data_IF_180563100036
#
_entry.id   IF_180563100036
#
_cell.length_a   1.000
_cell.length_b   1.000
_cell.length_c   1.000
_cell.angle_alpha   90.00
_cell.angle_beta   90.00
_cell.angle_gamma   90.00
#
_symmetry.space_group_name_H-M   'P 1'
#
loop_
_entity.id
_entity.type
_entity.pdbx_description
1 polymer ?
#
# COMPACT_ATOMS: atom_id res chain seq x y z
N UNK A 1 -11.14 12.01 -25.94
CA UNK A 1 -9.66 10.93 -24.60
C UNK A 1 -9.80 11.28 -23.48
N UNK A 2 -10.31 10.28 -22.72
CA UNK A 2 -10.47 10.66 -21.08
C UNK A 2 -9.61 9.78 -20.38
N UNK A 3 -8.45 11.01 -19.66
CA UNK A 3 -7.16 10.78 -19.07
C UNK A 3 -7.76 10.34 -17.64
N UNK A 4 -7.61 9.33 -17.41
CA UNK A 4 -8.12 9.03 -16.09
C UNK A 4 -6.91 8.04 -15.41
N UNK A 5 -5.69 9.09 -15.12
CA UNK A 5 -4.39 8.50 -14.24
C UNK A 5 -5.35 7.59 -12.99
N UNK A 6 -5.21 6.48 -12.40
CA UNK A 6 -4.79 5.84 -11.41
C UNK A 6 -3.83 5.65 -11.31
N UNK A 7 -3.20 6.42 -9.78
CA UNK A 7 -2.19 6.17 -9.25
C UNK A 7 -2.12 4.86 -8.41
N UNK A 8 -0.97 3.52 -8.89
CA UNK A 8 -0.72 2.75 -8.40
C UNK A 8 0.36 2.84 -8.05
N UNK A 9 0.07 2.18 -6.67
CA UNK A 9 1.51 2.44 -5.61
C UNK A 9 1.72 0.84 -5.96
N UNK A 10 3.05 0.28 -6.00
CA UNK A 10 3.73 -1.04 -6.26
C UNK A 10 3.16 -1.78 -5.12
N UNK A 11 2.72 -2.78 -5.20
CA UNK A 11 2.63 -3.70 -3.83
C UNK A 11 4.07 -4.00 -2.96
N UNK A 12 3.62 -3.41 -1.84
CA UNK A 12 5.22 -3.42 -0.38
C UNK A 12 4.65 -4.08 1.03
N UNK A 13 5.69 -4.31 1.38
CA UNK A 13 4.95 -5.33 2.72
C UNK A 13 4.29 -4.35 3.67
N UNK A 14 4.16 -3.32 3.67
CA UNK A 14 3.88 -2.26 4.79
C UNK A 14 3.63 -3.09 6.11
N UNK A 15 4.76 -3.86 6.59
CA UNK A 15 4.52 -4.42 8.29
C UNK A 15 5.04 -3.10 9.11
N UNK A 16 5.26 -2.08 8.98
CA UNK A 16 5.55 -0.88 9.90
C UNK A 16 5.00 0.23 9.06
N UNK A 17 3.60 0.91 9.20
CA UNK A 17 3.10 1.80 8.68
C UNK A 17 4.03 3.10 9.06
N UNK A 18 4.61 3.80 8.64
CA UNK A 18 5.18 5.22 8.97
C UNK A 18 4.35 6.41 8.41
N UNK A 19 4.91 7.56 8.97
CA UNK A 19 4.73 8.91 8.29
C UNK A 19 5.04 9.09 6.73
N UNK A 20 5.99 8.18 6.12
CA UNK A 20 6.62 8.32 5.24
C UNK A 20 6.04 7.77 3.89
N UNK A 21 5.32 6.38 4.62
CA UNK A 21 4.41 6.18 3.84
C UNK A 21 3.05 6.72 3.29
N UNK A 22 2.34 7.57 4.65
CA UNK A 22 1.33 8.15 4.58
C UNK A 22 1.81 9.57 3.86
N UNK A 23 2.83 9.99 3.84
CA UNK A 23 3.43 11.13 2.95
C UNK A 23 2.91 10.63 1.85
N UNK A 24 3.91 9.53 1.37
CA UNK A 24 4.14 8.87 -0.01
C UNK A 24 2.43 9.00 -0.94
N UNK A 25 1.66 8.37 -0.39
CA UNK A 25 -0.25 7.85 -0.65
C UNK A 25 -0.69 9.34 -0.76
N UNK A 26 -0.40 10.29 0.23
CA UNK A 26 -0.99 11.99 0.40
C UNK A 26 -0.43 12.29 -1.35
N UNK A 27 1.17 11.98 -1.68
CA UNK A 27 1.39 12.80 -2.79
C UNK A 27 0.58 12.20 -3.93
N UNK A 28 0.83 10.97 -3.41
CA UNK A 28 0.31 9.98 -5.16
C UNK A 28 -1.13 10.75 -5.18
N UNK A 29 -1.65 10.47 -4.77
CA UNK A 29 -3.52 11.23 -4.36
C UNK A 29 -3.27 12.94 -5.50
N UNK A 30 -2.37 13.52 -4.77
CA UNK A 30 -2.27 14.78 -5.88
C UNK A 30 -2.47 14.54 -7.35
N UNK A 31 -2.12 13.37 -7.69
CA UNK A 31 -1.58 13.45 -9.14
C UNK A 31 -2.65 12.43 -9.85
N UNK A 32 -3.62 11.82 -9.59
CA UNK A 32 -4.49 11.23 -9.52
C UNK A 32 -6.54 10.91 -9.27
N UNK A 33 -7.35 10.69 -9.67
CA UNK A 33 -8.69 10.39 -9.49
C UNK A 33 -8.27 9.51 -8.42
N UNK A 34 -8.16 8.63 -8.62
CA UNK A 34 -7.94 7.38 -7.41
C UNK A 34 -6.76 6.54 -7.27
N UNK A 35 -6.75 6.43 -5.98
CA UNK A 35 -5.27 5.67 -5.56
C UNK A 35 -5.57 3.84 -5.40
N UNK A 36 -4.59 3.10 -5.72
CA UNK A 36 -4.55 1.58 -5.79
C UNK A 36 -3.35 1.32 -4.67
N UNK A 37 -3.61 0.20 -3.82
CA UNK A 37 -1.85 0.17 -3.07
C UNK A 37 -2.39 -1.37 -2.71
N UNK A 38 -1.55 -2.69 -3.64
CA UNK A 38 -1.53 -3.38 -3.12
C UNK A 38 -0.37 -3.72 -1.76
N UNK A 39 -0.50 -4.51 -1.55
CA UNK A 39 0.02 -5.46 -0.55
C UNK A 39 0.63 -6.48 -0.40
N UNK A 40 1.76 -7.15 0.36
CA UNK A 40 2.55 -8.27 -0.43
C UNK A 40 2.05 -8.86 0.58
N UNK A 41 1.88 -10.48 -0.06
CA UNK A 41 1.33 -11.51 1.30
C UNK A 41 3.06 -12.16 1.91
N UNK A 42 2.06 -12.77 3.19
CA UNK A 42 3.38 -13.04 4.02
C UNK A 42 4.00 -14.12 3.29
N UNK A 43 3.71 -14.96 2.28
CA UNK A 43 4.71 -15.83 1.63
C UNK A 43 5.89 -15.18 0.84
N UNK A 44 5.33 -14.31 0.02
CA UNK A 44 6.00 -13.63 -0.63
C UNK A 44 6.96 -12.55 0.40
N UNK A 45 7.17 -12.32 1.10
CA UNK A 45 7.76 -11.31 1.79
C UNK A 45 8.57 -12.19 2.83
N UNK A 46 8.40 -13.22 3.30
CA UNK A 46 9.12 -14.45 3.38
C UNK A 46 10.04 -14.74 2.54
N UNK A 47 10.17 -15.30 0.84
CA UNK A 47 10.83 -15.06 -0.09
C UNK A 47 11.98 -14.32 -0.19
N UNK A 48 11.26 -13.21 -0.11
CA UNK A 48 12.56 -12.17 -0.49
C UNK A 48 13.44 -11.58 0.88
N UNK A 49 12.80 -11.56 1.84
CA UNK A 49 13.44 -11.00 3.30
C UNK A 49 14.06 -12.21 4.00
N UNK A 50 13.46 -13.21 4.04
CA UNK A 50 14.51 -14.85 4.46
C UNK A 50 13.32 -14.45 6.39
N UNK A 51 12.42 -13.56 6.03
CA UNK A 51 11.52 -13.62 7.68
C UNK A 51 10.60 -13.29 7.30
N UNK A 52 9.48 -13.81 8.27
CA UNK A 52 7.67 -13.53 8.28
C UNK A 52 7.65 -12.40 8.88
N UNK A 53 6.66 -11.06 8.24
CA UNK A 53 6.45 -9.85 8.57
C UNK A 53 6.12 -10.20 10.16
N UNK A 54 6.33 -8.84 10.87
CA UNK A 54 6.03 -8.74 11.97
C UNK A 54 4.04 -8.89 12.06
N UNK A 55 3.61 -8.07 11.23
CA UNK A 55 2.07 -8.57 11.28
C UNK A 55 1.50 -9.13 10.08
N UNK A 56 0.42 -9.83 10.38
CA UNK A 56 -0.26 -10.61 8.95
C UNK A 56 -0.63 -9.83 7.74
N UNK A 57 -0.54 -10.60 6.80
CA UNK A 57 -1.27 -9.55 5.77
C UNK A 57 -2.70 -9.37 5.40
N UNK A 58 -3.07 -10.33 6.44
CA UNK A 58 -4.71 -8.96 6.83
C UNK A 58 -4.27 -7.96 8.19
N UNK A 59 -3.67 -8.20 8.84
CA UNK A 59 -3.57 -6.65 9.71
C UNK A 59 -3.34 -5.74 8.99
N UNK A 60 -1.82 -5.94 8.28
CA UNK A 60 -1.56 -4.78 6.97
C UNK A 60 -2.01 -4.83 6.31
N UNK A 61 -3.46 -5.56 5.67
CA UNK A 61 -4.22 -5.05 4.84
C UNK A 61 -5.47 -4.00 5.52
N UNK A 62 -5.96 -4.62 6.57
CA UNK A 62 -7.09 -3.50 7.20
C UNK A 62 -6.08 -1.93 7.58
N UNK A 63 -4.50 -2.51 7.84
CA UNK A 63 -4.21 -1.14 8.63
C UNK A 63 -4.10 0.20 7.30
N UNK A 64 -3.30 -0.35 5.97
CA UNK A 64 -3.37 0.67 4.61
C UNK A 64 -4.97 0.78 4.32
N UNK A 65 -5.95 -0.20 4.20
CA UNK A 65 -6.94 0.14 3.60
C UNK A 65 -7.75 1.65 4.49
N UNK A 66 -7.31 1.05 6.15
CA UNK A 66 -7.67 2.29 6.86
C UNK A 66 -7.26 3.46 6.74
N UNK A 67 -6.52 4.12 5.74
CA UNK A 67 -5.58 5.18 5.30
C UNK A 67 -6.45 6.15 4.79
N UNK A 68 -6.84 7.47 5.09
CA UNK A 68 -7.82 8.02 4.40
C UNK A 68 -7.22 8.48 2.84
N UNK A 69 -6.41 8.13 2.21
CA UNK A 69 -5.67 8.19 1.19
C UNK A 69 -5.99 7.16 -0.03
N UNK A 70 -5.97 6.33 0.76
CA UNK A 70 -6.05 4.62 -0.04
C UNK A 70 -7.79 5.20 -0.59
N UNK A 71 -8.09 4.75 -1.48
CA UNK A 71 -9.38 4.38 -2.37
C UNK A 71 -9.76 2.93 -2.49
N UNK A 72 -8.83 2.55 -2.95
CA UNK A 72 -8.68 0.65 -3.18
C UNK A 72 -7.53 0.03 -2.83
N UNK A 73 -7.72 -1.20 -2.21
CA UNK A 73 -6.44 -2.35 -2.10
C UNK A 73 -6.56 -3.19 -3.65
#
# INVERSE_FOLDING_TARGET
MLCIRKDIIPDFSFDFVHFGDVYTFREARKHGKSLVVGVHSDKEILRHTGNYPAFSEEERYRLVSGLKFVDKM
#
